data_IF_869652700231
#
_entry.id   IF_869652700231
#
_cell.length_a   1.000
_cell.length_b   1.000
_cell.length_c   1.000
_cell.angle_alpha   90.00
_cell.angle_beta   90.00
_cell.angle_gamma   90.00
#
_symmetry.space_group_name_H-M   'P 1'
#
loop_
_entity.id
_entity.type
_entity.pdbx_description
1 polymer ?
#
# COMPACT_ATOMS: atom_id res chain seq x y z
N UNK A 1 -0.19 21.50 23.81
CA UNK A 1 1.34 20.43 24.17
C UNK A 1 1.25 19.31 23.27
N UNK A 2 1.93 19.75 22.33
CA UNK A 2 2.26 18.46 21.03
C UNK A 2 3.45 17.45 21.86
N UNK A 3 2.44 16.02 22.25
CA UNK A 3 3.82 15.41 22.65
C UNK A 3 4.86 14.74 21.36
N UNK A 4 6.16 15.37 21.36
CA UNK A 4 7.09 14.93 20.78
C UNK A 4 7.25 13.69 20.38
N UNK A 5 7.39 12.81 19.38
CA UNK A 5 7.46 11.65 18.97
C UNK A 5 9.09 11.45 19.54
N UNK A 6 9.23 10.32 20.54
CA UNK A 6 10.88 9.78 21.18
C UNK A 6 10.73 8.81 19.75
N UNK A 7 12.09 9.43 19.22
CA UNK A 7 12.91 8.58 18.90
C UNK A 7 13.35 7.19 19.09
N UNK A 8 12.61 5.99 19.30
CA UNK A 8 12.68 4.79 19.42
C UNK A 8 11.48 4.38 20.19
N UNK A 9 10.36 5.12 20.26
CA UNK A 9 8.90 4.37 20.00
C UNK A 9 8.39 3.99 18.56
N UNK A 10 9.41 2.83 18.27
CA UNK A 10 8.32 2.06 16.87
C UNK A 10 6.53 1.23 18.11
N UNK A 11 5.77 2.19 17.77
CA UNK A 11 5.04 1.69 18.35
C UNK A 11 4.77 0.24 18.04
N UNK A 12 4.82 -0.70 18.83
CA UNK A 12 4.90 -2.23 19.08
C UNK A 12 5.67 -2.68 17.47
N UNK A 13 6.56 -3.74 17.41
CA UNK A 13 6.83 -4.25 16.35
C UNK A 13 5.85 -5.32 16.21
N UNK A 14 5.01 -5.51 15.82
CA UNK A 14 4.11 -6.75 15.71
C UNK A 14 5.06 -7.59 15.41
N UNK A 15 4.67 -8.34 15.87
CA UNK A 15 5.94 -9.87 15.99
C UNK A 15 5.20 -11.01 15.04
N UNK A 16 4.36 -10.52 14.04
CA UNK A 16 3.05 -11.06 12.91
C UNK A 16 2.93 -9.92 11.66
N UNK A 17 2.67 -10.45 10.65
CA UNK A 17 2.35 -9.63 9.50
C UNK A 17 1.06 -9.08 10.49
N UNK A 18 0.83 -7.35 9.41
CA UNK A 18 -0.18 -7.36 9.84
C UNK A 18 -1.37 -7.39 9.39
N UNK A 19 -1.27 -8.58 8.47
CA UNK A 19 -2.19 -8.75 7.29
C UNK A 19 -3.61 -9.78 8.37
N UNK A 20 -4.48 -10.30 8.81
CA UNK A 20 -5.61 -10.73 9.36
C UNK A 20 -6.48 -11.15 8.81
N UNK A 21 -6.74 -11.01 7.54
CA UNK A 21 -7.70 -12.39 6.11
C UNK A 21 -7.83 -11.53 5.53
N UNK A 22 -8.70 -12.18 4.56
CA UNK A 22 -9.11 -11.67 3.27
C UNK A 22 -10.64 -11.56 3.00
N UNK A 23 -10.97 -10.64 2.78
CA UNK A 23 -12.67 -10.41 2.87
C UNK A 23 -13.09 -10.35 0.78
N UNK A 24 -13.87 -10.97 0.29
CA UNK A 24 -14.26 -11.04 -1.11
C UNK A 24 -15.10 -10.99 -1.62
N UNK A 25 -15.57 -9.92 -2.48
CA UNK A 25 -16.82 -9.90 -2.83
C UNK A 25 -17.03 -9.82 -4.37
N UNK A 26 -17.86 -11.33 -4.54
CA UNK A 26 -17.80 -12.05 -6.12
C UNK A 26 -19.35 -12.17 -6.55
N UNK A 27 -19.82 -12.54 -7.42
CA UNK A 27 -20.96 -12.49 -7.24
C UNK A 27 -21.96 -13.22 -6.68
N UNK A 28 -21.95 -13.28 -5.47
CA UNK A 28 -22.76 -14.33 -4.69
C UNK A 28 -23.15 -13.10 -3.65
N UNK A 29 -21.78 -12.56 -3.43
CA UNK A 29 -22.61 -11.07 -2.14
C UNK A 29 -22.83 -9.88 -3.31
N UNK A 30 -22.11 -10.32 -4.33
CA UNK A 30 -23.22 -9.11 -5.11
C UNK A 30 -23.23 -7.39 -4.81
N UNK A 31 -22.33 -7.32 -3.95
CA UNK A 31 -22.21 -5.57 -3.41
C UNK A 31 -21.54 -4.64 -4.06
N UNK A 32 -22.34 -3.12 -4.57
CA UNK A 32 -22.02 -2.33 -5.50
C UNK A 32 -21.44 -1.45 -4.26
N UNK A 33 -21.60 -1.50 -3.01
CA UNK A 33 -21.04 -0.62 -1.76
C UNK A 33 -20.82 -1.80 -0.73
N UNK A 34 -19.54 -1.49 -0.66
CA UNK A 34 -19.15 -1.93 0.66
C UNK A 34 -18.60 -0.85 1.98
N UNK A 35 -19.45 -1.56 2.88
CA UNK A 35 -18.59 -0.48 4.45
C UNK A 35 -17.58 -1.04 4.95
N UNK A 36 -16.43 -0.24 5.00
CA UNK A 36 -15.14 -0.98 5.45
C UNK A 36 -15.62 -0.32 7.04
N UNK A 37 -14.96 -1.74 7.68
CA UNK A 37 -15.15 -1.44 9.61
C UNK A 37 -13.74 -1.22 10.11
N UNK A 38 -13.42 -0.38 10.76
CA UNK A 38 -12.29 -0.10 11.97
C UNK A 38 -11.75 -1.63 12.24
N UNK A 39 -12.92 -2.52 12.98
CA UNK A 39 -12.26 -3.92 12.58
C UNK A 39 -11.24 -4.91 11.80
N UNK A 40 -11.75 -3.90 10.70
CA UNK A 40 -10.95 -4.84 9.53
C UNK A 40 -10.10 -4.25 9.08
N UNK A 41 -9.29 -3.82 9.85
CA UNK A 41 -7.91 -3.56 9.65
C UNK A 41 -6.97 -4.47 9.59
N UNK A 42 -6.25 -4.60 8.53
CA UNK A 42 -5.31 -5.69 8.12
C UNK A 42 -5.93 -7.14 7.06
N UNK A 43 -7.25 -6.16 6.79
CA UNK A 43 -7.97 -7.46 6.48
C UNK A 43 -7.60 -6.95 4.60
N UNK A 44 -7.40 -7.64 3.76
CA UNK A 44 -7.41 -8.01 1.98
C UNK A 44 -8.92 -7.83 1.35
N UNK A 45 -9.39 -7.05 1.11
CA UNK A 45 -10.38 -6.99 -0.01
C UNK A 45 -10.34 -7.07 -1.24
N UNK A 46 -10.94 -8.10 -1.52
CA UNK A 46 -10.41 -8.12 -3.09
C UNK A 46 -12.13 -8.28 -4.04
N UNK A 47 -12.22 -7.77 -4.76
CA UNK A 47 -13.35 -7.66 -5.47
C UNK A 47 -12.85 -8.40 -7.02
N UNK A 48 -13.92 -9.52 -6.93
CA UNK A 48 -14.67 -9.86 -8.11
C UNK A 48 -15.83 -9.47 -8.60
N UNK A 49 -16.88 -8.91 -8.28
CA UNK A 49 -17.77 -8.46 -8.66
C UNK A 49 -17.48 -7.57 -9.80
N UNK A 50 -18.10 -7.67 -10.98
CA UNK A 50 -18.18 -7.44 -12.24
C UNK A 50 -18.85 -5.68 -12.58
N UNK A 51 -19.44 -4.98 -11.97
CA UNK A 51 -19.47 -3.83 -11.29
C UNK A 51 -18.74 -2.80 -10.43
N UNK A 52 -18.19 -1.63 -11.01
CA UNK A 52 -17.92 -0.57 -10.07
C UNK A 52 -18.25 -0.86 -8.57
N UNK A 53 -17.46 -1.07 -7.62
CA UNK A 53 -17.60 -1.12 -6.52
C UNK A 53 -17.38 0.47 -5.77
N UNK A 54 -18.05 0.60 -4.48
CA UNK A 54 -17.73 1.54 -3.33
C UNK A 54 -17.28 1.14 -2.10
N UNK A 55 -15.88 1.07 -1.89
CA UNK A 55 -15.70 0.80 -0.32
C UNK A 55 -15.67 2.22 0.24
N UNK A 56 -16.56 2.12 1.71
CA UNK A 56 -17.03 3.31 2.32
C UNK A 56 -15.76 3.15 3.53
N UNK A 57 -14.98 4.02 3.74
CA UNK A 57 -13.94 3.63 5.10
C UNK A 57 -14.60 4.35 6.31
N UNK A 58 -14.63 4.11 7.33
CA UNK A 58 -15.04 3.83 8.59
C UNK A 58 -14.62 5.81 8.75
N UNK A 59 -15.24 6.73 9.76
CA UNK A 59 -14.58 7.51 10.12
C UNK A 59 -13.28 7.51 11.03
N UNK A 60 -12.74 8.56 10.19
CA UNK A 60 -11.38 8.93 10.43
C UNK A 60 -10.42 8.86 11.54
N UNK A 61 -10.94 8.96 12.78
CA UNK A 61 -11.03 8.94 13.79
C UNK A 61 -10.95 7.70 14.62
N UNK A 62 -11.70 6.68 13.75
CA UNK A 62 -11.55 5.16 14.16
C UNK A 62 -10.68 4.37 13.66
N UNK A 63 -10.28 5.19 12.35
CA UNK A 63 -9.07 4.80 11.24
C UNK A 63 -7.89 5.01 12.00
N UNK A 64 -7.41 5.47 12.70
CA UNK A 64 -6.10 5.37 13.48
C UNK A 64 -5.34 5.12 13.86
N UNK A 65 -4.14 4.33 13.10
CA UNK A 65 -3.12 3.85 12.91
C UNK A 65 -3.85 2.49 12.32
N UNK A 66 -4.87 2.11 11.42
CA UNK A 66 -5.48 1.39 10.95
C UNK A 66 -5.25 1.32 9.06
N UNK A 67 -5.30 0.01 8.58
CA UNK A 67 -4.56 -0.06 7.25
C UNK A 67 -5.62 -0.92 6.14
N UNK A 68 -6.05 -0.68 5.44
CA UNK A 68 -6.86 -1.15 4.45
C UNK A 68 -6.20 -1.41 2.85
N UNK A 69 -6.22 -2.73 2.90
CA UNK A 69 -5.65 -2.73 1.21
C UNK A 69 -7.09 -3.46 0.34
N UNK A 70 -7.10 -3.09 -0.62
CA UNK A 70 -8.17 -3.04 -1.63
C UNK A 70 -7.54 -3.62 -2.62
N UNK A 71 -7.99 -4.89 -3.43
CA UNK A 71 -7.23 -5.58 -4.64
C UNK A 71 -8.15 -6.06 -5.64
N UNK A 72 -8.13 -5.32 -7.23
CA UNK A 72 -8.96 -6.01 -7.96
C UNK A 72 -8.49 -7.23 -8.64
N UNK A 73 -9.59 -7.99 -8.44
CA UNK A 73 -9.31 -9.75 -8.99
C UNK A 73 -9.79 -9.75 -10.30
N UNK A 74 -10.80 -8.78 -10.96
CA UNK A 74 -10.92 -8.44 -11.96
C UNK A 74 -10.96 -7.04 -12.71
N UNK A 75 -11.37 -6.43 -14.25
CA UNK A 75 -11.19 -5.56 -14.91
C UNK A 75 -12.21 -4.63 -13.89
N UNK A 76 -12.26 -4.30 -13.18
CA UNK A 76 -13.09 -3.09 -13.00
C UNK A 76 -12.54 -2.07 -12.35
N UNK A 77 -13.29 -0.94 -12.39
CA UNK A 77 -12.89 0.56 -11.50
C UNK A 77 -13.44 -0.03 -9.73
N UNK A 78 -12.50 -0.26 -8.64
CA UNK A 78 -12.85 0.16 -7.25
C UNK A 78 -12.80 1.76 -6.84
N UNK A 79 -13.58 1.98 -6.14
CA UNK A 79 -14.01 3.23 -5.39
C UNK A 79 -13.55 3.30 -4.52
N UNK A 80 -12.78 4.16 -3.62
CA UNK A 80 -12.88 4.43 -2.55
C UNK A 80 -13.43 5.14 -1.91
N UNK A 81 -13.90 5.74 -1.16
CA UNK A 81 -14.39 6.73 -0.38
C UNK A 81 -14.27 7.25 1.07
N UNK A 82 -14.10 8.23 1.77
CA UNK A 82 -13.89 8.72 3.01
C UNK A 82 -15.29 9.71 3.66
N UNK A 83 -15.76 8.98 4.52
CA UNK A 83 -16.97 9.69 4.99
C UNK A 83 -17.71 11.35 5.00
N UNK A 84 -15.57 11.96 5.55
CA UNK A 84 -15.65 13.16 5.53
C UNK A 84 -15.10 13.53 4.06
N UNK A 85 -15.58 14.99 3.40
CA UNK A 85 -14.66 15.28 2.32
C UNK A 85 -13.73 16.16 3.25
N UNK A 86 -12.50 15.98 2.16
CA UNK A 86 -10.81 16.49 2.72
C UNK A 86 -10.33 15.38 3.64
N UNK A 87 -10.72 14.14 3.92
CA UNK A 87 -9.82 13.11 4.66
C UNK A 87 -9.32 12.64 3.71
N UNK A 88 -9.23 12.33 2.62
CA UNK A 88 -8.23 11.26 1.72
C UNK A 88 -7.33 12.04 1.04
N UNK A 89 -6.23 12.08 1.66
CA UNK A 89 -5.10 12.25 0.47
C UNK A 89 -4.56 10.90 -0.46
N UNK A 90 -5.02 11.26 -1.93
CA UNK A 90 -4.48 10.42 -2.58
C UNK A 90 -3.65 11.70 -3.76
N UNK A 91 -2.09 11.28 -4.15
CA UNK A 91 -1.40 11.94 -5.18
C UNK A 91 -1.83 13.50 -5.03
N UNK A 92 -1.09 14.30 -3.49
CA UNK A 92 -0.90 15.86 -4.05
C UNK A 92 -2.22 16.35 -3.81
N UNK A 93 -2.84 15.69 -3.63
CA UNK A 93 -4.44 16.67 -3.28
C UNK A 93 -5.28 16.08 -2.32
N UNK A 94 -6.31 16.28 -1.74
CA UNK A 94 -7.09 16.17 -0.38
C UNK A 94 -8.57 15.84 -1.36
N UNK A 95 -9.28 14.82 -1.03
CA UNK A 95 -10.17 14.69 -1.77
C UNK A 95 -11.49 13.90 -0.71
N UNK A 96 -12.50 13.66 -1.38
CA UNK A 96 -13.73 12.68 -0.84
C UNK A 96 -13.36 11.23 -1.51
N UNK A 97 -13.27 11.21 -2.98
CA UNK A 97 -12.84 9.70 -2.84
C UNK A 97 -11.69 9.65 -3.98
N UNK A 98 -11.09 8.37 -4.51
CA UNK A 98 -10.16 8.16 -5.01
C UNK A 98 -10.84 6.97 -5.97
N UNK A 99 -9.89 6.27 -7.01
CA UNK A 99 -10.18 5.37 -7.80
C UNK A 99 -9.09 4.81 -8.18
N UNK A 100 -8.91 3.38 -7.91
CA UNK A 100 -8.40 2.01 -8.57
C UNK A 100 -9.04 1.52 -9.76
N UNK A 101 -7.97 1.95 -11.13
CA UNK A 101 -8.12 2.23 -12.42
C UNK A 101 -8.86 0.28 -12.70
N UNK A 102 -9.64 0.47 -13.72
CA UNK A 102 -9.81 -1.05 -14.17
C UNK A 102 -8.64 -1.63 -14.38
N UNK A 103 -8.10 -2.39 -14.05
CA UNK A 103 -6.77 -3.05 -14.68
C UNK A 103 -6.51 -4.90 -13.14
N UNK A 104 -6.71 -5.89 -13.93
CA UNK A 104 -6.37 -6.73 -13.08
C UNK A 104 -5.30 -6.86 -12.37
N UNK A 105 -4.78 -7.28 -11.43
CA UNK A 105 -4.48 -7.08 -10.15
C UNK A 105 -4.00 -5.28 -9.60
N UNK A 106 -4.82 -4.84 -9.85
CA UNK A 106 -4.34 -3.04 -9.92
C UNK A 106 -4.85 -3.45 -8.28
N UNK A 107 -4.33 -2.42 -7.29
CA UNK A 107 -3.92 -2.64 -5.74
C UNK A 107 -3.79 -1.40 -5.23
N UNK A 108 -4.58 -1.21 -4.09
CA UNK A 108 -4.42 0.27 -3.24
C UNK A 108 -4.22 -0.26 -1.93
N UNK A 109 -3.60 0.90 -0.91
CA UNK A 109 -3.80 0.22 0.52
C UNK A 109 -3.79 2.14 1.19
N UNK A 110 -4.44 1.74 1.86
CA UNK A 110 -5.29 3.14 2.75
C UNK A 110 -4.76 2.76 4.39
N UNK A 111 -3.92 3.76 4.85
CA UNK A 111 -4.14 3.84 6.28
C UNK A 111 -4.24 5.23 6.83
N UNK A 112 -4.74 5.08 7.83
CA UNK A 112 -5.34 6.20 8.80
C UNK A 112 -4.65 6.91 9.86
N UNK A 113 -4.07 7.93 9.87
CA UNK A 113 -3.55 8.71 11.32
C UNK A 113 -4.28 8.92 12.33
N UNK A 114 -5.72 9.20 12.07
CA UNK A 114 -6.59 9.78 13.13
C UNK A 114 -7.41 10.67 12.22
N UNK A 115 -6.66 11.68 11.51
CA UNK A 115 -7.15 13.19 11.10
C UNK A 115 -7.29 13.26 9.63
N UNK A 116 -6.21 12.39 8.63
CA UNK A 116 -6.41 11.62 7.46
C UNK A 116 -6.57 10.38 7.15
N UNK A 117 -6.74 10.00 6.22
CA UNK A 117 -6.28 8.24 5.27
C UNK A 117 -5.59 9.09 4.17
N UNK A 118 -4.46 7.99 4.04
CA UNK A 118 -3.35 8.31 3.19
C UNK A 118 -3.45 7.01 2.06
N UNK A 119 -3.49 7.29 0.72
CA UNK A 119 -3.43 6.17 0.10
C UNK A 119 -2.57 6.37 -0.88
N UNK A 120 -1.48 4.62 -0.55
CA UNK A 120 -0.73 4.28 -1.60
C UNK A 120 -0.84 2.93 -2.38
N UNK A 121 -0.54 3.62 -3.45
CA UNK A 121 -0.93 3.02 -5.25
C UNK A 121 0.60 1.74 -4.82
N UNK A 122 -0.12 0.62 -4.72
CA UNK A 122 0.70 -0.37 -4.91
C UNK A 122 1.40 -1.13 -6.02
N UNK A 123 0.06 -1.54 -6.83
CA UNK A 123 0.08 -1.31 -8.31
C UNK A 123 -0.51 -0.05 -9.33
N UNK A 124 0.15 0.02 -10.42
CA UNK A 124 0.17 1.03 -10.95
C UNK A 124 -1.51 1.13 -11.57
N UNK A 125 -2.53 0.78 -11.38
CA UNK A 125 -3.52 0.99 -11.78
C UNK A 125 -4.38 2.11 -10.57
N UNK A 126 -3.84 2.15 -9.29
CA UNK A 126 -4.36 3.46 -8.66
C UNK A 126 -4.90 4.51 -9.43
N UNK A 127 -5.18 5.43 -9.71
CA UNK A 127 -5.31 6.61 -10.26
C UNK A 127 -5.46 8.03 -9.54
N UNK A 128 -4.94 8.37 -8.67
CA UNK A 128 -4.96 9.65 -8.19
C UNK A 128 -4.38 10.71 -9.06
N UNK A 129 -4.97 11.04 -10.44
CA UNK A 129 -5.24 11.59 -11.64
C UNK A 129 -3.36 11.84 -11.67
N UNK A 130 -2.33 11.01 -11.42
CA UNK A 130 -0.71 11.34 -11.97
C UNK A 130 -0.39 11.06 -13.22
N UNK A 131 0.20 11.94 -13.51
CA UNK A 131 0.60 11.99 -15.01
C UNK A 131 1.65 10.46 -15.20
N UNK A 132 1.42 10.14 -16.00
CA UNK A 132 2.02 8.51 -16.40
C UNK A 132 3.66 8.25 -16.17
N UNK A 133 4.62 9.53 -15.87
CA UNK A 133 5.63 10.16 -15.93
C UNK A 133 6.36 9.27 -14.48
N UNK A 134 5.47 8.92 -13.24
CA UNK A 134 5.80 8.68 -11.99
C UNK A 134 5.56 7.31 -11.62
N UNK A 135 4.85 6.50 -12.75
CA UNK A 135 4.70 4.96 -12.59
C UNK A 135 5.94 4.26 -12.16
N UNK A 136 7.24 4.80 -13.09
CA UNK A 136 8.19 3.94 -13.09
C UNK A 136 9.34 4.00 -11.90
N UNK A 137 9.26 5.32 -11.61
CA UNK A 137 10.01 5.18 -10.18
C UNK A 137 10.18 4.74 -8.86
N UNK A 138 9.02 3.92 -8.38
CA UNK A 138 8.26 3.52 -7.22
C UNK A 138 8.49 1.58 -7.02
N UNK A 139 8.46 1.85 -8.42
CA UNK A 139 8.55 -0.15 -8.35
C UNK A 139 9.66 -0.20 -8.68
N UNK A 140 10.73 0.18 -9.25
CA UNK A 140 11.94 -0.04 -9.29
C UNK A 140 12.45 0.14 -7.27
N UNK A 141 12.45 1.37 -6.77
CA UNK A 141 12.58 1.98 -5.33
C UNK A 141 12.54 0.68 -4.47
N UNK A 142 10.82 -0.04 -4.40
CA UNK A 142 10.76 -0.70 -3.79
C UNK A 142 10.82 -2.34 -3.78
N UNK A 143 11.49 -2.67 -4.64
CA UNK A 143 12.07 -4.34 -5.00
C UNK A 143 13.18 -4.25 -4.45
N UNK A 144 14.25 -3.13 -4.97
CA UNK A 144 15.59 -2.43 -4.22
C UNK A 144 15.63 -2.87 -2.76
N UNK A 145 14.34 -1.95 -2.05
CA UNK A 145 14.47 -1.93 -0.69
C UNK A 145 14.63 -3.59 -0.17
N UNK A 146 13.37 -4.33 -0.56
CA UNK A 146 13.26 -5.53 -0.04
C UNK A 146 14.67 -6.59 -0.55
N UNK A 147 15.12 -6.77 -1.76
CA UNK A 147 16.55 -6.87 -1.79
C UNK A 147 17.68 -6.44 -0.91
N UNK A 148 17.61 -5.32 -0.70
CA UNK A 148 18.87 -4.56 0.39
C UNK A 148 18.06 -5.30 1.57
N UNK A 149 16.83 -5.48 2.13
CA UNK A 149 17.11 -5.99 3.39
C UNK A 149 17.15 -7.12 3.81
N UNK A 150 17.27 -8.28 2.28
CA UNK A 150 17.53 -9.66 2.72
C UNK A 150 18.90 -10.06 2.40
N UNK A 151 19.05 -9.12 1.57
CA UNK A 151 20.96 -8.95 1.74
C UNK A 151 21.48 -8.85 2.59
N UNK A 152 21.00 -7.53 3.90
CA UNK A 152 21.89 -7.37 4.66
C UNK A 152 21.75 -8.31 6.10
N UNK A 153 20.50 -9.46 5.86
CA UNK A 153 19.64 -10.32 6.56
C UNK A 153 21.05 -11.69 6.40
N UNK A 154 21.43 -11.46 5.00
CA UNK A 154 22.73 -12.34 4.67
C UNK A 154 23.76 -12.58 5.23
N UNK A 155 24.56 -11.32 5.01
CA UNK A 155 25.43 -10.79 5.28
C UNK A 155 25.94 -10.68 6.68
N UNK A 156 24.77 -10.70 7.74
CA UNK A 156 25.20 -10.66 8.75
C UNK A 156 25.33 -12.02 9.15
N UNK A 157 24.56 -13.06 8.96
CA UNK A 157 25.13 -14.56 9.20
C UNK A 157 26.35 -15.43 8.55
N UNK A 158 27.18 -14.51 7.85
CA UNK A 158 27.99 -15.17 6.79
C UNK A 158 29.38 -14.16 7.44
N UNK A 159 30.66 -14.55 8.49
CA UNK A 159 30.96 -13.92 9.39
C UNK A 159 32.45 -13.98 7.99
N UNK A 160 32.74 -12.79 7.79
CA UNK A 160 33.54 -12.52 6.47
C UNK A 160 35.16 -12.42 7.15
N UNK A 161 35.71 -13.65 7.54
CA UNK A 161 36.72 -13.40 7.53
C UNK A 161 37.76 -14.66 6.46
N UNK A 162 36.99 -14.76 5.40
CA UNK A 162 37.86 -15.61 4.65
C UNK A 162 37.17 -15.02 3.27
N UNK A 163 37.30 -14.02 2.56
CA UNK A 163 37.12 -13.60 1.35
C UNK A 163 38.54 -13.09 0.73
N UNK A 164 39.07 -13.35 -0.06
CA UNK A 164 40.74 -13.02 -0.91
C UNK A 164 40.01 -11.81 -1.83
N UNK A 165 41.41 -10.99 -1.90
CA UNK A 165 41.22 -10.00 -2.09
C UNK A 165 41.01 -9.29 -3.57
N UNK A 166 40.08 -8.70 -3.88
CA UNK A 166 40.01 -7.50 -4.70
C UNK A 166 40.35 -8.34 -6.45
N UNK A 167 38.95 -8.19 -7.34
CA UNK A 167 39.25 -8.28 -8.49
C UNK A 167 38.70 -6.90 -9.04
N UNK A 168 39.63 -6.36 -9.81
CA UNK A 168 39.34 -5.04 -10.42
C UNK A 168 39.07 -5.41 -11.83
N UNK A 169 37.48 -4.60 -11.71
CA UNK A 169 37.09 -4.97 -13.50
C UNK A 169 37.35 -3.72 -14.18
N UNK A 170 37.97 -3.77 -15.40
CA UNK A 170 38.13 -2.81 -16.64
C UNK A 170 37.16 -2.42 -16.97
N UNK A 171 36.47 -0.98 -17.10
CA UNK A 171 35.12 -0.27 -17.82
C UNK A 171 35.44 -0.66 -18.78
N UNK A 172 33.89 -0.64 -19.87
CA UNK A 172 34.20 -1.15 -20.91
C UNK A 172 33.65 0.28 -21.48
N UNK A 173 33.80 0.90 -22.42
CA UNK A 173 33.50 1.71 -23.51
C UNK A 173 32.50 1.77 -24.40
N UNK A 174 31.30 1.91 -24.74
CA UNK A 174 30.56 2.18 -25.85
C UNK A 174 30.84 3.20 -26.68
N UNK A 175 31.06 2.91 -27.66
CA UNK A 175 31.21 4.04 -28.98
C UNK A 175 29.54 3.90 -29.44
#
# INVERSE_FOLDING_TARGET
MGTARVQGQRDVALNELPFRGIALNDATDNAATVTVYASDSGIIFINKFVNTVVYTLPAVADGAGKMFWFYTGINQIITITSPTATTLFSVGALGTSTSCDAAYGGSCMVVGDGSYYYLFEISGACSGKVPKSFRNSFFSSFVIMFLFVYFFKLFKSNSFDNMPSVVTYNSVVFY
#
